data_IF_770984333398
#
_entry.id   IF_770984333398
#
_cell.length_a   1.000
_cell.length_b   1.000
_cell.length_c   1.000
_cell.angle_alpha   90.00
_cell.angle_beta   90.00
_cell.angle_gamma   90.00
#
_symmetry.space_group_name_H-M   'P 1'
#
loop_
_entity.id
_entity.type
_entity.pdbx_description
1 polymer ?
#
# COMPACT_ATOMS: atom_id res chain seq x y z
N UNK A 1 -41.92 -35.52 13.14
CA UNK A 1 -40.42 -35.24 12.25
C UNK A 1 -39.51 -34.23 12.44
N UNK A 2 -38.59 -34.18 13.61
CA UNK A 2 -37.47 -33.41 13.66
C UNK A 2 -36.39 -33.45 12.28
N UNK A 3 -36.67 -32.24 11.66
CA UNK A 3 -35.56 -32.38 10.97
C UNK A 3 -33.89 -31.48 11.27
N UNK A 4 -33.53 -32.19 12.00
CA UNK A 4 -32.07 -31.88 12.30
C UNK A 4 -31.14 -31.46 11.14
N UNK A 5 -30.64 -30.28 10.88
CA UNK A 5 -29.80 -29.57 9.94
C UNK A 5 -28.61 -30.28 10.08
N UNK A 6 -28.18 -31.48 9.53
CA UNK A 6 -26.53 -31.66 9.77
C UNK A 6 -25.81 -30.79 8.78
N UNK A 7 -25.30 -29.98 9.84
CA UNK A 7 -24.56 -29.16 8.76
C UNK A 7 -22.77 -29.95 8.60
N UNK A 8 -22.10 -30.20 7.98
CA UNK A 8 -21.08 -30.82 7.70
C UNK A 8 -19.92 -30.48 8.72
N UNK A 9 -19.12 -31.29 9.23
CA UNK A 9 -18.41 -31.33 9.89
C UNK A 9 -17.34 -30.30 9.90
N UNK A 10 -17.19 -29.07 10.52
CA UNK A 10 -15.97 -28.10 10.70
C UNK A 10 -14.81 -29.03 10.16
N UNK A 11 -13.95 -28.65 9.76
CA UNK A 11 -12.71 -29.13 9.41
C UNK A 11 -12.14 -28.79 11.41
N UNK A 12 -11.75 -30.04 12.08
CA UNK A 12 -11.00 -29.76 13.30
C UNK A 12 -10.26 -28.31 13.05
N UNK A 13 -9.47 -28.05 12.35
CA UNK A 13 -9.12 -26.68 12.40
C UNK A 13 -9.35 -25.46 12.01
N UNK A 14 -10.98 -25.07 11.38
CA UNK A 14 -11.42 -24.41 11.43
C UNK A 14 -12.24 -24.26 12.73
N UNK A 15 -12.59 -25.14 13.49
CA UNK A 15 -13.21 -24.35 14.67
C UNK A 15 -11.75 -24.14 15.60
N UNK A 16 -10.51 -24.53 16.08
CA UNK A 16 -9.59 -24.49 16.48
C UNK A 16 -9.45 -22.89 16.00
N UNK A 17 -9.49 -22.80 15.23
CA UNK A 17 -8.92 -21.24 14.23
C UNK A 17 -10.23 -20.19 14.92
N UNK A 18 -10.97 -20.66 14.92
CA UNK A 18 -12.39 -19.48 15.07
C UNK A 18 -11.78 -19.51 16.79
N UNK A 19 -11.69 -20.03 18.15
CA UNK A 19 -10.72 -19.76 18.73
C UNK A 19 -9.69 -19.03 19.24
N UNK A 20 -8.93 -18.52 17.95
CA UNK A 20 -7.71 -18.29 17.83
C UNK A 20 -7.64 -16.86 17.00
N UNK A 21 -8.45 -15.60 17.58
CA UNK A 21 -8.83 -14.62 16.76
C UNK A 21 -7.52 -13.72 16.44
N UNK A 22 -6.25 -13.99 17.30
CA UNK A 22 -5.02 -13.67 17.47
C UNK A 22 -4.06 -14.20 15.66
N UNK A 23 -4.00 -15.31 15.90
CA UNK A 23 -3.58 -16.37 15.08
C UNK A 23 -4.52 -15.94 13.26
N UNK A 24 -5.41 -15.97 13.50
CA UNK A 24 -6.84 -16.02 12.44
C UNK A 24 -6.24 -14.31 11.70
N UNK A 25 -5.40 -12.94 12.75
CA UNK A 25 -5.09 -11.89 12.24
C UNK A 25 -4.18 -12.17 11.23
N UNK A 26 -3.09 -12.41 12.26
CA UNK A 26 -1.38 -12.87 11.20
C UNK A 26 -1.66 -13.78 10.39
N UNK A 27 -2.88 -14.56 9.78
CA UNK A 27 -2.76 -14.96 8.81
C UNK A 27 -4.01 -14.55 7.65
N UNK A 28 -4.68 -13.59 8.21
CA UNK A 28 -5.16 -12.23 7.55
C UNK A 28 -4.18 -11.36 7.45
N UNK A 29 -2.92 -11.06 7.95
CA UNK A 29 -2.01 -10.13 7.58
C UNK A 29 -1.18 -10.44 6.32
N UNK A 30 -0.88 -11.99 6.13
CA UNK A 30 -0.58 -12.23 4.64
C UNK A 30 -0.91 -11.65 3.67
N UNK A 31 -2.30 -11.27 3.51
CA UNK A 31 -2.88 -10.69 2.80
C UNK A 31 -2.53 -9.24 2.21
N UNK A 32 -2.22 -8.48 3.50
CA UNK A 32 -1.63 -7.03 3.55
C UNK A 32 -0.40 -6.86 2.56
N UNK A 33 0.32 -8.01 3.36
CA UNK A 33 1.91 -7.87 2.48
C UNK A 33 1.70 -8.95 0.91
N UNK A 34 1.05 -9.37 0.92
CA UNK A 34 0.95 -10.03 -0.79
C UNK A 34 0.48 -8.44 -1.67
N UNK A 35 -1.14 -7.63 -0.82
CA UNK A 35 -1.76 -7.26 -1.81
C UNK A 35 -1.27 -5.65 -1.68
N UNK A 36 -0.14 -5.62 -1.19
CA UNK A 36 0.54 -4.08 -1.15
C UNK A 36 1.44 -3.91 -1.10
N UNK A 37 2.33 -5.06 -0.28
CA UNK A 37 3.96 -4.96 -0.33
C UNK A 37 4.37 -5.59 -1.45
N UNK A 38 4.27 -7.01 -1.88
CA UNK A 38 4.68 -7.92 -2.86
C UNK A 38 4.05 -7.19 -3.65
N UNK A 39 2.64 -7.37 -4.20
CA UNK A 39 1.99 -6.35 -5.28
C UNK A 39 2.62 -5.25 -5.82
N UNK A 40 2.72 -4.25 -4.92
CA UNK A 40 2.89 -2.89 -5.78
C UNK A 40 4.48 -2.55 -5.44
N UNK A 41 4.73 -2.47 -3.68
CA UNK A 41 5.94 -2.07 -2.90
C UNK A 41 7.21 -2.64 -3.83
N UNK A 42 7.38 -3.56 -3.78
CA UNK A 42 8.24 -4.45 -4.66
C UNK A 42 8.74 -4.10 -5.41
N UNK A 43 8.08 -3.32 -6.56
CA UNK A 43 8.35 -2.99 -7.95
C UNK A 43 9.52 -1.95 -7.78
N UNK A 44 9.26 -1.18 -6.71
CA UNK A 44 10.23 0.11 -6.38
C UNK A 44 12.14 -0.57 -6.33
N UNK A 45 11.77 -1.90 -5.46
CA UNK A 45 13.30 -2.87 -5.90
C UNK A 45 13.79 -3.30 -7.41
N UNK A 46 13.04 -2.93 -8.00
CA UNK A 46 13.11 -3.82 -9.55
C UNK A 46 13.56 -2.49 -10.25
N UNK A 47 13.31 -1.01 -9.91
CA UNK A 47 13.62 -0.36 -11.23
C UNK A 47 14.97 -0.11 -11.68
N UNK A 48 15.29 0.21 -10.40
CA UNK A 48 17.32 0.70 -11.04
C UNK A 48 17.57 -0.68 -11.74
N UNK A 49 17.60 -1.90 -11.78
CA UNK A 49 17.49 -3.27 -12.47
C UNK A 49 17.37 -3.18 -13.65
N UNK A 50 16.07 -2.99 -14.03
CA UNK A 50 15.20 -2.73 -14.97
C UNK A 50 15.49 -1.82 -16.02
N UNK A 51 16.34 -0.46 -15.17
CA UNK A 51 16.74 1.05 -15.98
C UNK A 51 17.56 0.49 -16.73
N UNK A 52 18.74 -0.27 -15.91
CA UNK A 52 20.02 -0.58 -16.75
C UNK A 52 20.15 -1.60 -17.46
N UNK A 53 19.16 -1.84 -17.72
CA UNK A 53 19.16 -3.93 -18.48
C UNK A 53 18.23 -3.30 -19.75
N UNK A 54 17.06 -2.63 -19.99
CA UNK A 54 16.37 -2.23 -20.82
C UNK A 54 16.40 -0.99 -21.23
N UNK A 55 17.22 -0.08 -20.50
CA UNK A 55 17.08 1.36 -20.92
C UNK A 55 15.98 1.84 -20.78
N UNK A 56 14.78 1.81 -20.37
CA UNK A 56 13.57 2.49 -19.81
C UNK A 56 13.75 3.76 -19.45
N UNK A 57 12.97 4.72 -20.08
CA UNK A 57 12.75 5.82 -19.31
C UNK A 57 12.09 6.02 -18.18
N UNK A 58 12.42 6.47 -16.88
CA UNK A 58 11.48 7.22 -16.00
C UNK A 58 10.48 7.25 -16.39
N UNK A 59 9.60 7.69 -17.06
CA UNK A 59 8.04 7.60 -17.69
C UNK A 59 8.03 6.17 -17.74
N UNK A 60 8.46 5.75 -18.92
CA UNK A 60 7.88 4.46 -18.67
C UNK A 60 8.01 3.06 -17.60
N UNK A 61 8.78 3.36 -16.73
CA UNK A 61 8.59 3.20 -15.24
C UNK A 61 7.93 3.41 -14.10
N UNK A 62 7.28 4.58 -14.34
CA UNK A 62 6.27 5.31 -14.06
C UNK A 62 5.11 4.58 -14.00
N UNK A 63 4.71 4.44 -15.59
CA UNK A 63 3.56 3.53 -16.36
C UNK A 63 3.43 2.70 -15.71
N UNK A 64 4.18 1.53 -15.62
CA UNK A 64 4.10 0.36 -14.53
C UNK A 64 2.90 0.30 -13.29
N UNK A 65 3.74 1.63 -12.73
CA UNK A 65 3.00 1.38 -11.35
C UNK A 65 1.77 2.25 -11.63
N UNK A 66 1.63 2.66 -12.30
CA UNK A 66 0.26 3.93 -12.90
C UNK A 66 -0.56 2.90 -13.43
N UNK A 67 -0.06 1.54 -14.12
CA UNK A 67 -0.98 0.58 -14.78
C UNK A 67 -1.72 -0.08 -13.18
N UNK A 68 -0.57 -0.86 -12.50
CA UNK A 68 -1.18 -1.14 -11.36
C UNK A 68 -2.33 -0.71 -10.30
N UNK A 69 -1.83 0.73 -9.99
CA UNK A 69 -3.10 1.72 -9.09
C UNK A 69 -4.64 2.09 -10.09
N UNK A 70 -4.41 1.99 -11.49
CA UNK A 70 -5.70 1.26 -12.39
C UNK A 70 -6.24 0.57 -11.70
N UNK A 71 -5.26 -1.06 -12.23
CA UNK A 71 -5.78 -1.70 -11.89
C UNK A 71 -6.62 -2.01 -10.54
N UNK A 72 -5.94 -1.67 -9.48
CA UNK A 72 -6.28 -1.30 -8.21
C UNK A 72 -7.55 -0.86 -8.04
N UNK A 73 -7.78 -0.09 -8.80
CA UNK A 73 -9.01 1.48 -8.72
C UNK A 73 -9.98 0.43 -9.28
N UNK A 74 -9.83 -0.14 -10.26
CA UNK A 74 -10.92 -0.90 -10.81
C UNK A 74 -11.47 -2.08 -10.23
N UNK A 75 -10.27 -2.87 -9.96
CA UNK A 75 -10.87 -3.83 -8.61
C UNK A 75 -11.36 -3.28 -7.25
N UNK A 76 -11.38 -2.27 -6.87
CA UNK A 76 -11.55 -1.33 -5.37
C UNK A 76 -13.16 -1.35 -5.55
N UNK A 77 -13.37 -0.76 -7.20
CA UNK A 77 -14.99 -0.56 -7.59
C UNK A 77 -15.86 -1.66 -7.83
N UNK A 78 -15.00 -2.78 -8.07
CA UNK A 78 -15.76 -4.19 -8.69
C UNK A 78 -16.37 -4.49 -7.35
N UNK A 79 -14.72 -4.65 -6.02
CA UNK A 79 -15.15 -5.09 -5.34
C UNK A 79 -16.37 -6.16 -4.33
N UNK A 80 -17.30 -4.86 -4.18
CA UNK A 80 -18.72 -5.15 -4.00
C UNK A 80 -19.42 -6.01 -4.58
N UNK A 81 -19.36 -6.35 -5.39
CA UNK A 81 -19.60 -7.51 -6.58
C UNK A 81 -19.51 -8.79 -6.42
N UNK A 82 -18.26 -8.50 -6.42
CA UNK A 82 -17.22 -9.89 -6.26
C UNK A 82 -17.32 -10.97 -4.86
N UNK A 83 -17.47 -10.17 -3.76
CA UNK A 83 -17.92 -10.19 -2.74
C UNK A 83 -19.29 -10.91 -2.51
N UNK A 84 -20.20 -10.01 -2.99
CA UNK A 84 -22.23 -10.95 -3.22
C UNK A 84 -21.52 -12.38 -3.85
N UNK A 85 -20.72 -12.12 -4.98
CA UNK A 85 -20.87 -13.85 -5.78
C UNK A 85 -20.28 -14.67 -5.27
N UNK A 86 -18.93 -14.34 -4.41
CA UNK A 86 -17.89 -15.54 -4.32
C UNK A 86 -17.70 -15.50 -2.77
N UNK A 87 -18.66 -14.77 -1.71
CA UNK A 87 -18.18 -14.24 -0.10
C UNK A 87 -16.63 -13.68 -0.64
N UNK A 88 -16.49 -13.07 0.83
CA UNK A 88 -15.59 -12.57 1.43
C UNK A 88 -13.94 -13.33 1.32
N UNK A 89 -14.03 -14.54 2.13
CA UNK A 89 -12.99 -15.22 2.09
C UNK A 89 -12.56 -15.94 0.71
N UNK A 90 -13.66 -16.24 0.02
CA UNK A 90 -13.37 -17.07 -1.74
C UNK A 90 -12.90 -15.89 -2.10
N UNK A 91 -13.32 -14.57 -2.15
CA UNK A 91 -12.90 -13.23 -3.14
C UNK A 91 -11.35 -13.26 -2.57
N UNK A 92 -10.78 -13.08 -1.33
CA UNK A 92 -9.34 -12.99 -0.87
C UNK A 92 -8.37 -14.28 -1.39
N UNK A 93 -8.64 -15.34 -1.30
CA UNK A 93 -7.98 -16.53 -1.57
C UNK A 93 -7.73 -16.17 -3.43
N UNK A 94 -8.54 -16.11 -4.04
CA UNK A 94 -8.78 -16.16 -5.28
C UNK A 94 -8.11 -14.90 -6.31
N UNK A 95 -7.89 -13.87 -5.40
CA UNK A 95 -7.64 -12.76 -5.61
C UNK A 95 -5.98 -12.87 -5.28
N UNK A 96 -5.56 -13.59 -4.22
CA UNK A 96 -3.98 -13.73 -3.52
C UNK A 96 -3.44 -15.06 -4.59
N UNK A 97 -4.26 -15.74 -5.59
CA UNK A 97 -3.50 -16.51 -6.45
C UNK A 97 -3.14 -16.08 -7.52
N UNK A 98 -4.27 -15.19 -8.22
CA UNK A 98 -4.46 -14.37 -9.52
C UNK A 98 -3.68 -13.51 -9.25
N UNK A 99 -2.93 -12.57 -8.19
CA UNK A 99 -1.74 -11.49 -7.70
C UNK A 99 -0.87 -12.33 -7.94
N UNK A 100 -0.51 -13.42 -7.29
CA UNK A 100 0.74 -14.11 -7.27
C UNK A 100 1.29 -15.09 -8.57
N UNK A 101 0.04 -15.34 -9.54
CA UNK A 101 0.52 -15.44 -10.49
C UNK A 101 0.78 -14.63 -11.78
N UNK A 102 0.02 -13.12 -11.69
CA UNK A 102 0.50 -11.83 -12.44
C UNK A 102 1.81 -11.66 -12.35
N UNK A 103 1.98 -11.59 -10.80
CA UNK A 103 3.27 -10.91 -10.42
C UNK A 103 4.62 -11.93 -10.82
N UNK A 104 4.17 -13.21 -11.19
CA UNK A 104 5.33 -14.26 -11.56
C UNK A 104 5.59 -14.06 -13.29
N UNK A 105 4.69 -14.38 -13.84
CA UNK A 105 4.18 -14.06 -15.41
C UNK A 105 5.16 -12.67 -16.02
N UNK A 106 5.22 -11.23 -14.75
CA UNK A 106 6.07 -10.51 -15.07
C UNK A 106 7.37 -10.69 -15.27
N UNK A 107 7.84 -12.06 -14.94
CA UNK A 107 9.19 -12.23 -15.28
C UNK A 107 9.52 -13.10 -16.78
N UNK A 108 8.13 -12.99 -17.28
CA UNK A 108 8.56 -13.79 -18.89
C UNK A 108 8.72 -12.69 -19.82
N UNK A 109 8.23 -11.20 -19.33
CA UNK A 109 8.56 -10.48 -20.66
C UNK A 109 9.56 -9.35 -20.77
N UNK A 110 9.76 -8.50 -21.24
CA UNK A 110 10.66 -7.59 -21.44
C UNK A 110 10.08 -6.71 -22.08
N UNK A 111 8.82 -6.30 -22.91
CA UNK A 111 7.82 -5.50 -23.65
C UNK A 111 7.20 -4.64 -22.65
N UNK A 112 7.36 -3.20 -22.18
CA UNK A 112 6.33 -2.57 -21.58
C UNK A 112 4.85 -2.88 -21.47
N UNK A 113 4.37 -3.13 -22.80
CA UNK A 113 3.35 -3.23 -22.84
C UNK A 113 2.56 -4.47 -22.26
N UNK A 114 2.96 -5.37 -22.07
CA UNK A 114 3.22 -6.89 -21.86
C UNK A 114 3.52 -6.75 -19.77
N UNK A 115 4.41 -6.21 -19.64
CA UNK A 115 4.26 -5.77 -17.91
C UNK A 115 3.12 -5.28 -17.45
N UNK A 116 3.03 -3.78 -18.22
CA UNK A 116 1.92 -3.09 -18.23
C UNK A 116 0.84 -3.71 -17.85
N UNK A 117 0.29 -4.59 -18.77
CA UNK A 117 -0.77 -4.94 -18.72
C UNK A 117 -1.20 -5.79 -17.35
N UNK A 118 0.34 -7.11 -17.07
CA UNK A 118 0.13 -8.01 -16.18
C UNK A 118 0.03 -7.30 -15.06
N UNK A 119 0.55 -6.13 -14.76
CA UNK A 119 1.06 -4.91 -13.74
C UNK A 119 -0.88 -5.02 -13.20
N UNK A 120 -1.41 -4.12 -14.46
CA UNK A 120 -2.80 -4.07 -14.16
C UNK A 120 -3.10 -4.98 -13.86
N UNK A 121 -3.85 -5.90 -13.72
CA UNK A 121 -4.49 -7.03 -13.66
C UNK A 121 -3.77 -7.85 -11.98
N UNK A 122 -2.83 -7.30 -12.00
CA UNK A 122 -2.02 -7.73 -10.28
C UNK A 122 -2.63 -7.01 -9.76
N UNK A 123 -2.84 -5.56 -10.49
CA UNK A 123 -3.18 -4.37 -9.54
C UNK A 123 -5.02 -4.85 -8.89
N UNK A 124 -5.49 -5.07 -10.02
CA UNK A 124 -7.28 -5.53 -10.05
C UNK A 124 -7.33 -6.59 -9.10
N UNK A 125 -6.24 -7.80 -9.22
CA UNK A 125 -6.90 -8.85 -8.15
C UNK A 125 -6.36 -8.39 -6.62
N UNK A 126 -5.17 -7.69 -6.56
CA UNK A 126 -4.46 -7.28 -5.28
C UNK A 126 -5.88 -6.46 -4.36
N UNK A 127 -7.04 -5.66 -5.29
CA UNK A 127 -7.66 -5.07 -4.48
C UNK A 127 -8.40 -6.11 -3.85
N UNK A 128 -9.16 -6.97 -4.76
CA UNK A 128 -9.46 -8.37 -3.54
C UNK A 128 -9.14 -8.92 -2.52
N UNK A 129 -7.83 -8.91 -2.69
CA UNK A 129 -6.82 -9.37 -1.54
C UNK A 129 -6.63 -8.38 -0.44
N UNK A 130 -5.96 -7.28 -0.67
CA UNK A 130 -6.13 -5.85 0.54
C UNK A 130 -6.79 -5.42 0.96
N UNK A 131 -8.33 -5.26 0.16
CA UNK A 131 -9.32 -4.20 0.47
C UNK A 131 -10.29 -5.52 0.89
N UNK A 132 -10.71 -6.92 0.02
CA UNK A 132 -11.30 -7.81 0.50
C UNK A 132 -10.76 -8.34 1.61
N UNK A 133 -9.72 -8.44 2.27
CA UNK A 133 -9.25 -8.55 3.85
C UNK A 133 -9.22 -7.85 4.68
N UNK A 134 -9.30 -6.25 3.96
CA UNK A 134 -9.91 -5.41 5.15
C UNK A 134 -10.94 -5.56 5.64
N UNK A 135 -12.04 -6.25 5.24
CA UNK A 135 -13.50 -6.69 5.02
C UNK A 135 -13.23 -7.97 6.30
N UNK A 136 -12.87 -8.66 6.04
CA UNK A 136 -12.60 -10.29 6.92
C UNK A 136 -11.27 -9.31 8.21
N UNK A 137 -11.16 -8.86 8.13
CA UNK A 137 -10.69 -8.16 9.56
C UNK A 137 -11.30 -7.94 10.48
N UNK A 138 -12.30 -6.68 9.80
CA UNK A 138 -13.46 -6.17 10.38
C UNK A 138 -14.57 -6.64 11.00
N UNK A 139 -14.55 -7.92 9.94
CA UNK A 139 -15.56 -8.78 10.83
C UNK A 139 -15.05 -9.51 12.01
N UNK A 140 -13.88 -9.88 11.90
CA UNK A 140 -12.86 -10.78 13.02
C UNK A 140 -13.10 -9.78 14.59
N UNK A 141 -13.05 -8.64 14.32
CA UNK A 141 -12.76 -7.44 15.04
C UNK A 141 -13.80 -7.30 15.60
N UNK A 142 -15.30 -6.72 15.10
CA UNK A 142 -16.44 -6.82 15.72
C UNK A 142 -16.80 -8.16 16.22
N UNK A 143 -16.36 -9.36 16.04
CA UNK A 143 -16.47 -10.57 17.01
C UNK A 143 -15.71 -10.46 18.12
N UNK A 144 -14.78 -10.00 18.49
CA UNK A 144 -13.91 -9.65 19.33
C UNK A 144 -13.64 -8.47 19.77
N UNK A 145 -14.81 -7.30 20.16
CA UNK A 145 -14.50 -6.14 20.56
C UNK A 145 -13.38 -5.58 21.36
N UNK A 146 -13.04 -6.12 22.41
CA UNK A 146 -12.02 -5.77 23.89
C UNK A 146 -10.54 -6.45 23.09
N UNK A 147 -10.25 -7.07 21.60
CA UNK A 147 -9.09 -6.99 20.99
C UNK A 147 -9.41 -6.22 19.79
N UNK A 148 -10.17 -5.48 19.13
CA UNK A 148 -10.72 -5.18 17.85
C UNK A 148 -9.63 -4.08 17.70
N UNK A 149 -8.28 -3.58 18.31
CA UNK A 149 -7.53 -2.65 17.59
C UNK A 149 -6.27 -3.57 17.67
N UNK A 150 -6.03 -4.05 18.72
CA UNK A 150 -5.19 -4.98 18.57
C UNK A 150 -5.25 -6.27 17.07
N UNK A 151 -6.06 -6.74 16.81
CA UNK A 151 -6.47 -7.56 15.57
C UNK A 151 -6.11 -6.46 14.05
N UNK A 152 -6.65 -5.09 14.02
CA UNK A 152 -6.59 -4.48 13.09
C UNK A 152 -5.07 -4.26 13.28
N UNK A 153 -4.81 -3.69 14.09
CA UNK A 153 -2.91 -3.40 13.68
C UNK A 153 -2.09 -4.44 13.25
N UNK A 154 -2.52 -5.42 13.71
CA UNK A 154 -1.58 -6.96 13.44
C UNK A 154 -2.06 -7.01 11.89
N UNK A 155 -2.93 -6.95 11.22
CA UNK A 155 -3.58 -6.65 9.84
C UNK A 155 -2.87 -5.53 9.32
N UNK A 156 -2.72 -4.88 9.51
CA UNK A 156 -2.15 -3.03 8.75
C UNK A 156 -0.93 -3.49 8.66
N UNK A 157 0.05 -4.38 10.12
CA UNK A 157 1.53 -4.43 10.42
C UNK A 157 1.85 -5.42 9.10
N UNK A 158 1.15 -6.33 8.21
CA UNK A 158 1.40 -7.24 7.71
C UNK A 158 2.06 -6.48 6.48
N UNK A 159 1.35 -4.88 5.72
CA UNK A 159 2.20 -3.76 5.27
C UNK A 159 4.17 -4.35 5.48
N UNK A 160 4.13 -3.50 6.40
CA UNK A 160 5.88 -3.57 6.81
C UNK A 160 6.46 -4.72 6.79
N UNK A 161 5.57 -5.42 6.93
CA UNK A 161 6.23 -6.97 7.14
C UNK A 161 6.62 -7.77 5.35
N UNK A 162 5.68 -7.27 4.78
CA UNK A 162 6.07 -7.97 3.47
C UNK A 162 7.08 -6.68 2.59
N UNK A 163 6.75 -5.36 3.38
CA UNK A 163 8.33 -4.93 2.67
C UNK A 163 9.63 -5.23 2.86
N UNK A 164 9.62 -5.95 4.25
CA UNK A 164 11.15 -6.72 4.81
C UNK A 164 11.22 -7.46 4.02
N UNK A 165 10.36 -8.81 3.83
CA UNK A 165 10.46 -9.71 2.81
C UNK A 165 10.78 -9.54 1.36
N UNK A 166 10.15 -8.30 0.77
CA UNK A 166 10.67 -7.75 -0.38
C UNK A 166 12.18 -7.24 -0.35
N UNK A 167 12.48 -6.54 0.61
CA UNK A 167 13.95 -6.07 0.62
C UNK A 167 15.03 -7.11 1.13
N UNK A 168 14.49 -8.40 1.22
CA UNK A 168 15.40 -9.54 0.99
C UNK A 168 15.52 -10.48 0.48
N UNK A 169 14.34 -10.67 -0.26
CA UNK A 169 14.62 -11.51 -1.29
C UNK A 169 14.37 -11.12 -2.51
N UNK A 170 14.19 -9.46 -3.27
CA UNK A 170 14.46 -8.88 -4.40
C UNK A 170 16.13 -8.91 -4.79
N UNK A 171 16.92 -8.25 -3.64
CA UNK A 171 18.36 -8.31 -4.17
C UNK A 171 19.12 -9.64 -4.08
N UNK A 172 18.79 -10.28 -3.18
CA UNK A 172 19.22 -11.63 -3.49
C UNK A 172 18.90 -12.55 -4.93
N UNK A 173 17.52 -12.19 -5.34
CA UNK A 173 17.58 -12.41 -6.46
C UNK A 173 17.98 -11.91 -7.68
N UNK A 174 18.54 -10.89 -7.74
CA UNK A 174 18.79 -10.00 -8.31
C UNK A 174 20.37 -10.84 -8.77
N UNK A 175 21.14 -11.00 -7.38
CA UNK A 175 22.19 -11.37 -7.21
C UNK A 175 22.48 -13.21 -7.86
N UNK A 176 21.34 -13.97 -7.54
CA UNK A 176 21.40 -14.84 -8.05
C UNK A 176 21.09 -15.23 -9.28
N UNK A 177 20.69 -14.33 -9.97
CA UNK A 177 19.98 -14.38 -11.27
C UNK A 177 21.51 -14.11 -12.25
N UNK A 178 22.23 -13.45 -11.80
CA UNK A 178 23.25 -12.76 -12.28
C UNK A 178 23.92 -13.82 -12.21
N UNK A 179 24.58 -14.45 -11.09
CA UNK A 179 26.01 -15.74 -11.39
C UNK A 179 25.24 -16.80 -11.93
N UNK A 180 24.17 -17.01 -12.46
CA UNK A 180 23.58 -18.17 -13.46
C UNK A 180 23.63 -17.58 -14.19
N UNK A 181 23.80 -16.19 -14.66
CA UNK A 181 24.07 -16.26 -16.31
C UNK A 181 22.47 -15.66 -16.73
N UNK A 182 22.04 -15.22 -16.39
CA UNK A 182 20.65 -14.86 -16.77
C UNK A 182 20.76 -13.57 -17.61
N UNK A 183 20.23 -13.23 -18.86
CA UNK A 183 20.04 -12.49 -20.00
C UNK A 183 19.37 -11.16 -18.84
N UNK A 184 18.64 -11.52 -17.84
CA UNK A 184 17.72 -10.12 -17.37
C UNK A 184 17.80 -11.07 -15.77
N UNK A 185 18.58 -10.48 -14.98
CA UNK A 185 18.98 -11.15 -13.68
C UNK A 185 17.13 -10.56 -12.81
N UNK A 186 16.79 -9.66 -13.19
CA UNK A 186 15.10 -9.22 -12.55
C UNK A 186 14.35 -10.34 -12.60
N UNK A 187 14.67 -11.14 -13.36
CA UNK A 187 12.95 -11.88 -13.91
C UNK A 187 13.36 -12.89 -13.00
N UNK A 188 14.13 -13.19 -11.94
CA UNK A 188 14.13 -14.04 -11.19
C UNK A 188 13.37 -13.71 -9.63
N UNK A 189 13.67 -12.23 -9.80
CA UNK A 189 12.88 -11.88 -9.08
C UNK A 189 11.31 -12.06 -8.72
N UNK A 190 10.72 -11.63 -10.06
CA UNK A 190 9.13 -12.03 -10.20
C UNK A 190 8.75 -13.44 -10.36
N UNK A 191 9.92 -14.57 -10.46
CA UNK A 191 9.36 -15.20 -10.37
C UNK A 191 9.11 -15.99 -9.02
N UNK A 192 10.28 -15.55 -8.04
CA UNK A 192 10.31 -16.08 -6.42
C UNK A 192 9.94 -14.76 -5.77
N UNK A 193 8.93 -13.93 -6.32
CA UNK A 193 7.66 -13.01 -5.32
C UNK A 193 6.35 -13.75 -5.54
N UNK A 194 6.08 -14.07 -7.21
CA UNK A 194 5.27 -14.78 -7.36
C UNK A 194 4.61 -16.00 -6.83
N UNK A 195 5.77 -16.76 -6.40
CA UNK A 195 5.73 -18.03 -5.52
C UNK A 195 5.71 -17.54 -4.36
N UNK A 196 6.22 -16.81 -3.78
CA UNK A 196 6.40 -16.48 -1.99
C UNK A 196 4.53 -15.88 -2.16
N UNK A 197 3.69 -15.08 -2.87
CA UNK A 197 2.47 -15.01 -2.85
C UNK A 197 1.56 -15.60 -2.57
N UNK A 198 2.13 -17.15 -3.93
CA UNK A 198 1.58 -18.59 -3.21
C UNK A 198 1.72 -18.74 -2.41
N UNK A 199 2.86 -19.38 -1.79
CA UNK A 199 2.59 -19.98 -0.01
C UNK A 199 2.21 -18.41 0.27
N UNK A 200 2.24 -17.60 0.54
CA UNK A 200 0.99 -16.58 1.34
C UNK A 200 0.16 -17.15 1.13
N UNK A 201 -0.57 -17.22 0.21
CA UNK A 201 -2.44 -17.32 -0.32
C UNK A 201 -2.40 -18.30 0.35
N UNK A 202 -1.88 -19.65 0.03
CA UNK A 202 -1.86 -20.89 0.89
C UNK A 202 -1.70 -20.98 2.50
N UNK A 203 -1.34 -20.23 3.05
CA UNK A 203 -1.07 -20.16 4.58
C UNK A 203 -2.09 -19.41 5.08
N UNK A 204 -2.54 -18.07 4.24
CA UNK A 204 -3.86 -17.53 4.83
C UNK A 204 -5.51 -18.31 4.23
N UNK A 205 -5.17 -18.84 3.76
CA UNK A 205 -6.68 -19.99 3.06
C UNK A 205 -7.38 -20.10 4.47
N UNK A 206 -7.00 -21.43 5.32
CA UNK A 206 -8.05 -21.54 6.50
C UNK A 206 -8.26 -20.54 7.20
N UNK A 207 -7.01 -19.30 7.67
CA UNK A 207 -7.91 -18.27 8.16
C UNK A 207 -8.69 -17.64 8.25
N UNK A 208 -9.03 -17.35 6.36
CA UNK A 208 -9.49 -16.33 6.02
C UNK A 208 -11.11 -16.76 5.89
N UNK A 209 -10.85 -18.72 5.92
CA UNK A 209 -12.20 -19.60 5.71
C UNK A 209 -12.87 -19.58 7.17
N UNK A 210 -11.99 -18.96 8.57
CA UNK A 210 -12.45 -19.55 10.14
C UNK A 210 -13.29 -18.05 9.87
N UNK A 211 -13.14 -16.54 9.37
CA UNK A 211 -13.98 -15.37 9.32
C UNK A 211 -15.08 -15.48 9.53
N UNK A 212 -16.41 -15.27 10.57
CA UNK A 212 -17.64 -15.44 10.88
C UNK A 212 -17.95 -14.55 9.68
N UNK A 213 -18.87 -15.11 9.02
CA UNK A 213 -19.84 -14.63 7.99
C UNK A 213 -20.96 -13.28 8.47
N UNK A 214 -20.80 -11.92 8.75
CA UNK A 214 -21.80 -11.46 8.95
C UNK A 214 -22.23 -10.73 7.56
N UNK A 215 -23.88 -11.29 8.05
CA UNK A 215 -24.50 -10.54 6.51
C UNK A 215 -24.61 -8.99 5.92
N UNK A 216 -24.30 -8.58 4.63
CA UNK A 216 -23.55 -7.24 4.52
C UNK A 216 -24.97 -6.21 4.77
N UNK A 217 -24.51 -5.45 5.68
CA UNK A 217 -24.94 -4.19 6.15
C UNK A 217 -25.41 -3.54 5.08
N UNK A 218 -27.36 -3.52 5.02
CA UNK A 218 -27.64 -2.52 3.65
C UNK A 218 -27.29 -0.69 4.40
N UNK A 219 -26.25 -0.61 3.68
CA UNK A 219 -25.91 1.02 3.50
C UNK A 219 -27.00 1.82 2.42
N UNK A 220 -27.44 2.68 3.66
CA UNK A 220 -28.30 3.70 2.97
C UNK A 220 -28.00 4.59 2.74
N UNK A 221 -27.37 4.98 1.63
CA UNK A 221 -26.54 6.26 1.22
C UNK A 221 -27.12 7.75 1.13
N UNK A 222 -27.22 8.24 2.28
CA UNK A 222 -27.24 9.80 2.09
C UNK A 222 -25.97 10.30 1.87
N UNK A 223 -25.77 10.59 0.40
CA UNK A 223 -23.96 11.09 0.06
C UNK A 223 -24.08 12.47 1.08
N UNK A 224 -23.49 12.87 1.99
CA UNK A 224 -23.10 14.27 2.22
C UNK A 224 -22.33 14.67 1.16
N UNK A 225 -22.73 16.22 0.99
CA UNK A 225 -21.92 16.75 0.21
C UNK A 225 -20.69 17.03 0.08
N UNK A 226 -20.20 16.30 -1.12
CA UNK A 226 -18.20 16.29 -0.87
C UNK A 226 -17.63 17.91 -0.84
N UNK A 227 -18.39 18.81 -0.74
CA UNK A 227 -18.20 20.30 -0.85
C UNK A 227 -17.48 20.36 1.06
N UNK A 228 -18.47 19.99 1.65
CA UNK A 228 -17.97 19.89 2.80
C UNK A 228 -17.12 19.37 3.51
N UNK A 229 -15.78 17.97 3.01
CA UNK A 229 -14.74 18.19 3.16
C UNK A 229 -14.20 18.04 1.70
N UNK A 230 -14.27 18.88 1.33
CA UNK A 230 -13.17 19.18 -0.29
C UNK A 230 -11.89 19.08 0.00
N UNK A 231 -11.49 20.00 1.39
CA UNK A 231 -10.27 20.81 1.64
C UNK A 231 -9.02 19.51 1.77
N UNK A 232 -9.80 18.30 3.07
CA UNK A 232 -8.87 17.42 3.35
C UNK A 232 -8.87 16.17 1.81
N UNK A 233 -10.22 16.21 1.53
CA UNK A 233 -10.49 15.77 0.20
C UNK A 233 -9.01 15.83 -0.73
N UNK A 234 -9.24 17.08 -0.97
CA UNK A 234 -7.94 17.52 -1.93
C UNK A 234 -6.62 17.17 -1.70
N UNK A 235 -6.20 17.35 -0.18
CA UNK A 235 -5.26 17.01 1.14
C UNK A 235 -4.73 15.35 0.51
N UNK A 236 -5.81 14.88 0.66
CA UNK A 236 -5.51 13.30 0.30
C UNK A 236 -5.25 12.88 -1.44
N UNK A 237 -5.85 13.52 -2.15
CA UNK A 237 -5.65 13.30 -3.27
C UNK A 237 -3.96 13.76 -3.30
N UNK A 238 -3.38 15.02 -2.82
CA UNK A 238 -2.03 15.19 -3.22
C UNK A 238 -1.30 14.18 -2.63
N UNK A 239 -1.65 13.91 -1.57
CA UNK A 239 -1.00 12.64 -0.77
C UNK A 239 -0.69 11.36 -1.83
N UNK A 240 -1.55 10.54 -2.42
CA UNK A 240 -1.97 9.62 -3.67
C UNK A 240 -1.28 10.13 -4.35
N UNK A 241 -0.60 11.11 -4.84
CA UNK A 241 0.33 12.10 -6.25
C UNK A 241 1.20 11.63 -5.84
N UNK A 242 1.93 12.36 -4.82
CA UNK A 242 3.13 12.73 -4.25
C UNK A 242 3.93 11.46 -3.43
N UNK A 243 3.43 10.97 -2.74
CA UNK A 243 3.81 10.23 -1.87
C UNK A 243 4.32 8.65 -3.19
N UNK A 244 3.40 8.47 -4.18
CA UNK A 244 3.90 7.18 -4.32
C UNK A 244 5.14 7.82 -5.52
N UNK A 245 5.33 9.02 -5.83
CA UNK A 245 6.74 9.06 -6.66
C UNK A 245 7.61 8.96 -6.08
N UNK A 246 7.65 9.06 -4.93
CA UNK A 246 8.98 8.51 -3.71
C UNK A 246 8.58 7.14 -3.76
N UNK A 247 8.01 6.58 -3.43
CA UNK A 247 8.03 4.99 -2.77
C UNK A 247 8.08 4.26 -4.80
N UNK A 248 8.02 4.61 -5.99
CA UNK A 248 8.07 4.30 -6.88
C UNK A 248 9.92 4.61 -7.48
N UNK A 249 10.24 5.64 -7.26
CA UNK A 249 12.04 5.85 -7.83
C UNK A 249 13.00 6.05 -6.21
N UNK A 250 12.54 6.06 -5.04
CA UNK A 250 13.39 5.95 -4.24
C UNK A 250 15.07 5.42 -4.26
N UNK A 251 14.84 3.88 -4.76
CA UNK A 251 15.48 2.83 -4.86
C UNK A 251 16.47 3.52 -5.91
N UNK A 252 16.21 4.08 -7.00
CA UNK A 252 16.84 4.46 -8.12
C UNK A 252 17.86 6.10 -7.55
N UNK A 253 16.83 6.46 -7.40
CA UNK A 253 17.61 7.43 -6.56
C UNK A 253 18.81 7.48 -5.76
N UNK A 254 18.63 6.31 -4.44
CA UNK A 254 19.80 5.80 -3.73
C UNK A 254 20.76 5.70 -4.86
N UNK A 255 20.31 4.87 -5.71
CA UNK A 255 21.71 4.42 -6.80
C UNK A 255 22.62 4.96 -7.14
N UNK A 256 21.65 6.34 -8.18
CA UNK A 256 22.13 7.30 -8.46
C UNK A 256 23.09 8.05 -7.80
N UNK A 257 22.63 7.97 -5.81
CA UNK A 257 23.54 8.77 -5.14
C UNK A 257 24.84 8.09 -4.84
N UNK A 258 25.30 6.61 -5.54
CA UNK A 258 25.92 6.02 -5.32
C UNK A 258 25.73 4.95 -4.30
N UNK A 259 24.92 4.51 -3.54
CA UNK A 259 24.61 3.27 -2.62
C UNK A 259 24.60 2.31 -3.66
N UNK A 260 25.43 1.27 -2.72
CA UNK A 260 25.17 -0.17 -3.14
C UNK A 260 24.05 -1.04 -2.20
N UNK A 261 23.74 -2.54 -2.73
CA UNK A 261 22.89 -3.04 -2.99
C UNK A 261 22.68 -3.66 -1.13
N UNK A 262 23.55 -3.66 -0.27
CA UNK A 262 23.44 -3.65 1.14
C UNK A 262 22.88 -2.52 1.78
N UNK A 263 23.25 -1.61 1.31
CA UNK A 263 22.43 0.20 2.07
C UNK A 263 21.31 0.08 1.74
N UNK A 264 20.83 0.07 0.06
CA UNK A 264 19.79 -0.42 -0.31
C UNK A 264 18.52 -1.13 0.41
N UNK A 265 19.32 -2.69 0.52
CA UNK A 265 18.41 -3.56 1.31
C UNK A 265 18.20 -3.14 2.72
N UNK A 266 18.89 -2.06 3.45
CA UNK A 266 18.98 -1.48 4.83
C UNK A 266 18.41 -0.50 4.57
N UNK A 267 17.75 0.39 3.79
CA UNK A 267 17.17 1.52 3.83
C UNK A 267 15.43 0.99 3.34
N UNK A 268 15.10 0.10 2.59
CA UNK A 268 14.30 -0.56 2.46
C UNK A 268 13.37 -1.19 3.60
N UNK A 269 14.36 -1.92 4.32
CA UNK A 269 13.95 -2.70 5.94
C UNK A 269 13.64 -1.68 6.95
N UNK A 270 14.04 -0.35 6.92
CA UNK A 270 13.88 0.24 8.08
C UNK A 270 12.73 1.03 7.24
N UNK A 271 12.40 1.56 6.20
CA UNK A 271 11.11 1.63 5.69
C UNK A 271 10.12 0.51 6.31
N UNK A 272 10.00 -0.67 6.32
CA UNK A 272 9.17 -1.65 6.90
C UNK A 272 9.25 -1.71 8.00
N UNK A 273 10.26 -1.85 8.85
CA UNK A 273 10.10 -1.72 10.01
C UNK A 273 9.14 -0.51 10.81
N UNK A 274 9.91 0.54 10.55
CA UNK A 274 8.58 1.89 11.03
C UNK A 274 7.60 1.89 10.27
N UNK A 275 7.30 0.94 9.24
CA UNK A 275 5.77 1.03 8.91
C UNK A 275 5.08 -0.20 9.47
N UNK A 276 5.62 -1.25 10.40
CA UNK A 276 5.15 -2.35 11.38
C UNK A 276 4.40 -1.35 12.37
N UNK A 277 5.62 -0.46 12.75
CA UNK A 277 4.69 0.64 14.23
C UNK A 277 4.03 1.81 13.97
N UNK A 278 3.75 1.80 12.52
CA UNK A 278 3.35 3.28 12.01
C UNK A 278 1.51 3.78 13.52
N UNK A 279 1.09 2.56 13.00
CA UNK A 279 -0.06 2.50 13.45
C UNK A 279 -0.09 2.93 15.49
N UNK A 280 0.83 2.35 16.01
CA UNK A 280 1.08 3.22 17.62
C UNK A 280 1.95 4.36 17.21
N UNK A 281 2.52 4.51 16.66
CA UNK A 281 3.83 5.87 16.17
C UNK A 281 2.22 7.25 16.52
N UNK A 282 1.09 6.94 15.72
CA UNK A 282 0.23 7.93 15.23
C UNK A 282 -1.09 7.65 15.89
N UNK A 283 -1.80 6.44 17.26
CA UNK A 283 -2.39 6.33 17.42
C UNK A 283 -3.13 7.97 18.35
N UNK A 284 -2.34 8.30 18.84
CA UNK A 284 -2.67 9.48 19.60
C UNK A 284 -2.72 10.46 18.91
N UNK A 285 -1.71 10.63 18.18
CA UNK A 285 -2.76 12.25 16.85
C UNK A 285 -3.79 11.66 16.27
N UNK A 286 -4.21 10.64 15.84
CA UNK A 286 -5.18 10.25 15.24
C UNK A 286 -6.29 10.37 16.22
N UNK A 287 -6.68 9.82 17.55
CA UNK A 287 -7.58 10.18 18.54
C UNK A 287 -7.70 11.71 18.64
N UNK A 288 -6.95 12.19 18.62
CA UNK A 288 -6.94 13.89 19.68
C UNK A 288 -7.32 15.00 18.46
N UNK A 289 -7.34 14.30 16.81
CA UNK A 289 -6.67 15.72 15.74
C UNK A 289 -8.25 15.31 14.99
N UNK A 290 -9.34 16.08 15.35
CA UNK A 290 -10.63 15.31 14.78
C UNK A 290 -10.75 16.33 13.34
N UNK A 291 -9.84 17.08 12.88
CA UNK A 291 -10.01 18.13 11.47
C UNK A 291 -8.98 17.10 11.11
N UNK A 292 -8.57 18.08 9.74
CA UNK A 292 -7.29 17.64 8.57
C UNK A 292 -5.74 17.98 8.95
N UNK A 293 -5.70 17.77 10.53
CA UNK A 293 -4.13 18.15 11.05
C UNK A 293 -3.44 17.34 10.95
N UNK A 294 -4.31 15.85 11.22
CA UNK A 294 -2.94 14.92 11.23
C UNK A 294 -2.84 14.17 9.82
N UNK A 295 -3.49 14.76 8.88
CA UNK A 295 -3.22 14.69 7.87
C UNK A 295 -2.18 15.36 6.96
N UNK A 296 -1.95 16.83 7.93
CA UNK A 296 -1.71 17.58 7.29
C UNK A 296 0.03 17.61 7.63
N UNK A 297 0.01 17.38 9.03
CA UNK A 297 1.42 16.65 9.53
C UNK A 297 2.20 15.59 9.09
N UNK A 298 0.84 14.79 8.32
CA UNK A 298 1.86 13.61 8.30
C UNK A 298 2.47 13.73 6.45
N UNK A 299 1.54 14.60 5.92
CA UNK A 299 1.75 15.29 4.27
C UNK A 299 2.92 16.06 4.25
N UNK A 300 3.64 16.91 5.46
CA UNK A 300 4.52 17.90 5.79
C UNK A 300 5.97 17.08 5.80
N UNK A 301 5.42 15.90 6.68
CA UNK A 301 6.61 15.05 6.89
C UNK A 301 6.96 14.28 5.85
N UNK A 302 6.34 13.84 4.74
CA UNK A 302 6.53 13.26 3.61
C UNK A 302 7.26 14.07 2.74
N UNK A 303 6.58 15.37 2.61
CA UNK A 303 7.26 16.18 1.58
C UNK A 303 8.83 16.62 2.06
N UNK A 304 8.66 16.62 3.59
CA UNK A 304 10.17 16.69 3.89
C UNK A 304 11.12 15.44 3.54
N UNK A 305 10.21 13.88 3.50
CA UNK A 305 11.30 12.39 3.33
C UNK A 305 11.93 12.76 1.60
N UNK A 306 10.24 13.68 0.81
CA UNK A 306 11.07 13.71 -0.48
C UNK A 306 11.94 14.58 -1.13
N UNK A 307 12.59 16.16 0.15
CA UNK A 307 13.14 17.28 -0.26
C UNK A 307 14.60 16.20 0.22
N UNK A 308 14.39 15.43 1.10
CA UNK A 308 15.97 15.64 1.41
C UNK A 308 16.87 14.52 0.58
N UNK A 309 16.34 13.44 0.16
CA UNK A 309 17.20 12.45 -1.56
C UNK A 309 17.35 13.87 -2.73
N UNK A 310 16.10 14.06 -3.53
CA UNK A 310 16.42 15.44 -4.18
C UNK A 310 17.51 16.68 -3.63
N UNK A 311 17.29 16.98 -2.51
CA UNK A 311 18.27 18.04 -2.49
C UNK A 311 19.89 17.52 -2.57
N UNK A 312 20.26 16.36 -1.57
CA UNK A 312 21.53 15.87 -2.29
C UNK A 312 21.85 15.27 -3.62
N UNK A 313 20.40 14.86 -4.30
CA UNK A 313 21.19 15.04 -5.67
C UNK A 313 20.43 16.05 -6.88
N UNK A 314 20.45 17.62 -5.99
CA UNK A 314 20.46 18.52 -6.85
C UNK A 314 22.49 18.86 -6.32
N UNK A 315 22.61 19.22 -5.25
CA UNK A 315 23.86 19.48 -4.91
C UNK A 315 25.11 18.73 -5.58
N UNK A 316 25.11 17.51 -5.84
CA UNK A 316 26.08 16.87 -6.48
C UNK A 316 26.38 15.84 -5.68
N UNK A 317 26.09 16.26 -4.41
CA UNK A 317 26.48 15.65 -3.15
C UNK A 317 26.64 14.18 -3.32
N UNK A 318 27.89 13.38 -3.01
CA UNK A 318 27.85 11.90 -3.27
C UNK A 318 27.55 11.32 -2.23
N UNK A 319 27.08 10.42 -1.83
CA UNK A 319 26.23 10.13 -0.40
C UNK A 319 27.35 9.29 0.49
N UNK A 320 28.49 9.34 0.34
CA UNK A 320 29.39 9.03 1.35
C UNK A 320 29.75 9.47 2.72
N UNK A 321 29.16 10.84 2.71
CA UNK A 321 29.41 11.64 4.03
C UNK A 321 28.24 10.77 5.13
N UNK A 322 29.08 10.71 6.57
CA UNK A 322 28.11 10.54 7.74
C UNK A 322 26.88 10.75 7.45
N UNK A 323 26.56 12.46 7.52
CA UNK A 323 25.85 13.05 7.63
C UNK A 323 24.60 13.05 6.60
N UNK A 324 25.30 12.69 5.00
CA UNK A 324 23.98 12.59 3.75
C UNK A 324 23.30 10.83 4.37
N UNK A 325 23.43 10.28 4.58
CA UNK A 325 23.37 8.37 4.83
C UNK A 325 22.67 8.66 5.60
N UNK A 326 22.86 9.70 7.60
CA UNK A 326 21.86 9.62 8.54
C UNK A 326 20.63 10.33 8.01
N UNK A 327 20.92 11.41 7.15
CA UNK A 327 19.28 11.79 6.56
C UNK A 327 18.96 11.23 6.00
N UNK A 328 19.28 10.45 4.64
CA UNK A 328 18.59 9.72 3.75
C UNK A 328 18.18 8.49 4.82
N UNK A 329 18.98 7.71 5.39
CA UNK A 329 17.93 6.73 6.57
C UNK A 329 17.01 7.30 7.27
N UNK A 330 16.58 8.92 7.81
CA UNK A 330 15.83 9.81 8.10
C UNK A 330 15.01 10.05 7.52
N UNK A 331 14.75 9.64 6.17
CA UNK A 331 14.27 10.27 5.27
C UNK A 331 13.18 9.00 4.80
N UNK A 332 13.77 7.85 4.97
CA UNK A 332 13.28 6.14 4.85
C UNK A 332 12.48 6.08 6.03
N UNK A 333 12.63 6.10 7.01
CA UNK A 333 12.00 6.26 8.45
C UNK A 333 10.80 7.03 8.50
N UNK A 334 10.80 8.69 8.26
CA UNK A 334 9.72 9.14 8.07
C UNK A 334 8.39 8.72 7.29
N UNK A 335 9.27 8.05 5.91
CA UNK A 335 8.38 7.63 5.38
C UNK A 335 7.18 6.61 5.40
N UNK A 336 8.48 5.60 6.01
CA UNK A 336 8.10 4.02 6.47
C UNK A 336 6.69 4.38 7.81
N UNK A 337 7.18 5.15 8.87
CA UNK A 337 5.93 5.63 9.64
C UNK A 337 4.63 6.39 9.06
N UNK A 338 4.94 6.95 8.29
CA UNK A 338 3.87 7.80 7.60
C UNK A 338 3.01 7.03 6.91
N UNK A 339 3.44 6.13 6.14
CA UNK A 339 2.59 5.72 5.19
C UNK A 339 1.24 5.27 5.04
N UNK A 340 1.52 4.68 6.45
CA UNK A 340 0.17 3.69 6.39
C UNK A 340 -1.15 4.69 7.11
N UNK A 341 -0.63 5.61 7.87
CA UNK A 341 -1.16 6.66 8.58
C UNK A 341 -2.04 7.78 7.97
N UNK A 342 -1.50 7.83 7.08
CA UNK A 342 -2.21 8.86 5.89
C UNK A 342 -3.67 8.67 5.30
N UNK A 343 -3.50 6.67 5.20
CA UNK A 343 -4.87 6.31 5.20
C UNK A 343 -5.76 6.14 6.12
N UNK A 344 -5.21 6.10 7.65
CA UNK A 344 -5.68 5.91 8.82
C UNK A 344 -5.99 7.42 9.53
N UNK A 345 -5.49 8.41 8.90
CA UNK A 345 -5.65 10.03 9.27
C UNK A 345 -7.22 10.73 8.98
N UNK A 346 -7.62 10.03 7.26
CA UNK A 346 -9.30 10.12 6.43
C UNK A 346 -9.75 9.32 7.46
N UNK A 347 -9.60 7.80 7.29
CA UNK A 347 -10.83 6.90 8.18
C UNK A 347 -10.73 7.36 9.61
N UNK A 348 -10.03 8.10 10.59
CA UNK A 348 -10.45 9.00 11.27
C UNK A 348 -11.42 10.06 11.70
N UNK A 349 -10.51 11.20 10.68
CA UNK A 349 -11.58 12.30 10.11
C UNK A 349 -12.76 12.29 9.82
N UNK A 350 -13.19 10.68 9.26
CA UNK A 350 -14.71 10.64 8.72
C UNK A 350 -14.94 9.77 10.29
N UNK A 351 -14.49 9.17 10.82
CA UNK A 351 -15.58 8.56 12.05
C UNK A 351 -15.74 9.75 13.39
N UNK A 352 -15.02 10.85 13.39
CA UNK A 352 -15.14 11.96 14.16
C UNK A 352 -16.14 12.67 13.46
N UNK A 353 -16.40 12.68 12.13
CA UNK A 353 -17.02 14.10 11.82
C UNK A 353 -18.85 13.39 11.12
N UNK A 354 -18.57 12.44 10.47
CA UNK A 354 -19.85 11.89 10.05
C UNK A 354 -20.78 10.49 10.98
N UNK A 355 -21.96 10.74 10.61
CA UNK A 355 -22.77 9.67 11.26
C UNK A 355 -22.04 8.26 10.76
N UNK A 356 -22.47 7.11 11.22
CA UNK A 356 -21.81 5.76 11.28
C UNK A 356 -22.70 5.37 9.92
N UNK A 357 -24.07 5.96 9.57
CA UNK A 357 -24.29 5.55 8.39
C UNK A 357 -23.67 6.04 6.91
N UNK A 358 -23.26 6.62 6.79
CA UNK A 358 -22.65 7.43 5.62
C UNK A 358 -21.11 7.43 6.14
N UNK A 359 -20.49 5.88 6.31
CA UNK A 359 -19.09 5.90 6.62
C UNK A 359 -18.44 5.30 5.59
N UNK A 360 -19.15 4.23 5.53
CA UNK A 360 -19.23 3.16 3.63
C UNK A 360 -18.75 4.12 2.68
N UNK A 361 -20.00 5.29 2.30
CA UNK A 361 -19.96 6.18 0.93
C UNK A 361 -18.11 7.11 1.30
N UNK A 362 -18.50 7.43 2.63
CA UNK A 362 -17.33 8.53 2.50
C UNK A 362 -15.86 8.19 2.70
N UNK A 363 -15.68 6.84 2.83
CA UNK A 363 -14.34 5.56 2.95
C UNK A 363 -14.12 6.07 0.98
N UNK A 364 -15.75 5.37 0.77
CA UNK A 364 -15.16 4.65 -0.84
C UNK A 364 -14.75 6.23 -1.72
N UNK A 365 -15.39 7.16 -1.17
CA UNK A 365 -15.36 8.85 -1.81
C UNK A 365 -13.54 8.83 -1.86
N UNK A 366 -13.06 9.35 -0.43
CA UNK A 366 -11.62 9.20 -0.10
C UNK A 366 -10.66 8.04 -0.69
N UNK A 367 -11.02 6.70 -0.95
CA UNK A 367 -10.52 5.95 -1.45
C UNK A 367 -10.12 6.27 -3.09
N UNK A 368 -11.27 6.29 -3.59
CA UNK A 368 -11.78 6.91 -5.16
C UNK A 368 -10.61 8.09 -5.75
N UNK A 369 -10.37 8.83 -4.87
CA UNK A 369 -9.64 9.87 -4.84
C UNK A 369 -8.32 10.07 -4.64
N UNK A 370 -7.59 9.04 -3.45
CA UNK A 370 -6.76 8.88 -3.06
C UNK A 370 -5.89 8.02 -4.56
N UNK A 371 -6.69 6.90 -5.32
CA UNK A 371 -6.21 6.26 -6.23
C UNK A 371 -6.33 6.85 -7.46
N UNK A 372 -7.22 8.38 -7.81
CA UNK A 372 -6.94 8.75 -8.73
C UNK A 372 -5.07 9.63 -8.74
N UNK A 373 -4.89 10.28 -7.33
CA UNK A 373 -3.60 10.88 -7.13
C UNK A 373 -2.61 9.24 -7.50
N UNK A 374 -2.63 8.19 -7.10
CA UNK A 374 -2.06 7.38 -7.50
C UNK A 374 -1.74 7.11 -8.60
N UNK A 375 -2.68 7.23 -9.64
CA UNK A 375 -2.88 6.61 -11.20
C UNK A 375 -1.88 7.49 -11.83
N UNK A 376 -1.88 9.14 -11.44
CA UNK A 376 -1.15 10.46 -11.59
C UNK A 376 0.27 10.41 -11.54
N UNK A 377 0.41 10.07 -10.16
CA UNK A 377 2.04 10.50 -9.12
C UNK A 377 3.23 9.84 -10.01
N UNK A 378 3.12 8.72 -10.44
CA UNK A 378 4.33 7.62 -10.88
C UNK A 378 4.50 8.38 -12.33
N UNK A 379 3.77 8.68 -13.32
CA UNK A 379 3.69 8.80 -14.42
C UNK A 379 4.29 10.09 -14.81
N UNK A 380 3.55 11.17 -13.71
CA UNK A 380 4.25 12.81 -13.97
C UNK A 380 5.66 12.58 -13.40
N UNK A 381 5.90 12.11 -12.02
CA UNK A 381 7.46 12.22 -11.47
C UNK A 381 7.95 11.62 -12.37
N UNK A 382 8.31 10.28 -13.18
CA UNK A 382 9.30 9.99 -14.34
C UNK A 382 9.04 10.62 -15.55
N UNK A 383 7.78 11.75 -15.89
CA UNK A 383 8.03 12.30 -17.02
C UNK A 383 8.70 13.64 -16.32
N UNK A 384 8.24 14.21 -15.79
CA UNK A 384 9.22 15.55 -15.08
C UNK A 384 10.56 14.71 -14.80
N UNK A 385 11.29 14.06 -14.39
CA UNK A 385 12.51 13.13 -14.33
C UNK A 385 13.20 13.00 -15.80
N UNK A 386 12.68 13.17 -16.87
CA UNK A 386 13.05 12.48 -18.00
C UNK A 386 13.45 13.61 -18.59
N UNK A 387 12.42 14.70 -18.63
CA UNK A 387 12.33 15.97 -19.52
C UNK A 387 12.84 17.43 -18.63
N UNK A 388 13.34 17.27 -16.75
CA UNK A 388 13.38 18.71 -16.48
C UNK A 388 14.33 17.97 -14.93
N UNK A 389 15.46 17.52 -15.26
CA UNK A 389 16.55 17.89 -14.81
C UNK A 389 16.46 16.49 -13.47
N UNK A 390 16.09 15.48 -13.99
CA UNK A 390 16.82 14.20 -13.49
C UNK A 390 15.28 13.65 -12.40
N UNK A 391 15.29 12.60 -11.00
CA UNK A 391 15.01 12.08 -10.46
C UNK A 391 14.78 13.41 -9.16
N UNK A 392 15.79 14.02 -8.85
CA UNK A 392 15.51 15.34 -8.09
C UNK A 392 14.57 16.24 -8.44
N UNK A 393 14.56 17.02 -9.05
CA UNK A 393 13.37 17.39 -9.71
C UNK A 393 12.30 16.63 -9.54
N UNK A 394 11.87 15.91 -9.85
CA UNK A 394 10.89 14.40 -9.71
C UNK A 394 10.61 14.90 -8.43
N UNK A 395 11.29 14.45 -7.12
CA UNK A 395 10.96 14.51 -5.63
C UNK A 395 10.81 15.82 -5.52
N UNK A 396 11.49 17.13 -5.92
CA UNK A 396 10.76 18.09 -5.39
C UNK A 396 9.96 18.30 -5.77
N UNK A 397 9.21 18.47 -6.89
CA UNK A 397 7.75 18.57 -7.51
C UNK A 397 6.98 17.26 -6.56
N UNK A 398 7.19 16.34 -6.46
CA UNK A 398 6.23 15.56 -5.72
C UNK A 398 6.21 16.20 -3.91
N UNK A 399 7.28 16.55 -3.70
CA UNK A 399 7.67 17.60 -2.32
C UNK A 399 6.47 18.73 -2.06
N UNK A 400 6.86 19.67 -3.76
CA UNK A 400 5.46 20.23 -3.58
C UNK A 400 4.28 20.44 -3.21
N UNK A 401 3.80 19.40 -4.19
CA UNK A 401 2.58 18.80 -4.09
C UNK A 401 2.07 18.59 -2.83
N UNK A 402 2.87 17.78 -2.13
CA UNK A 402 2.32 16.72 -0.21
C UNK A 402 2.42 18.09 0.14
N UNK A 403 3.37 19.33 0.02
CA UNK A 403 3.03 20.43 0.51
C UNK A 403 1.72 21.22 0.86
N UNK A 404 1.21 21.48 -0.48
CA UNK A 404 0.12 21.93 -0.88
C UNK A 404 -0.89 21.20 -0.46
N UNK A 405 -1.05 19.46 -0.43
CA UNK A 405 -1.56 18.78 0.09
C UNK A 405 -1.68 18.86 1.62
N UNK A 406 -0.78 19.32 2.34
CA UNK A 406 -0.70 19.43 3.74
C UNK A 406 -1.28 21.03 4.02
N UNK A 407 -0.97 22.06 3.27
CA UNK A 407 -1.92 23.39 3.42
C UNK A 407 -3.44 23.37 3.44
N UNK A 408 -3.85 22.38 2.34
CA UNK A 408 -5.24 21.96 1.94
C UNK A 408 -5.34 21.36 3.37
N UNK A 409 -5.02 20.21 3.43
CA UNK A 409 -5.63 19.15 4.89
C UNK A 409 -5.63 20.36 6.10
N UNK A 410 -4.92 20.83 6.13
CA UNK A 410 -4.49 21.80 7.31
C UNK A 410 -5.97 23.09 7.90
N UNK A 411 -6.50 22.99 6.26
CA UNK A 411 -7.69 24.07 6.57
C UNK A 411 -9.13 23.22 6.49
N UNK A 412 -9.00 22.50 6.76
CA UNK A 412 -10.26 21.34 7.00
C UNK A 412 -10.41 21.39 8.62
N UNK A 413 -11.42 22.21 8.56
CA UNK A 413 -11.75 22.05 10.55
C UNK A 413 -12.65 20.99 10.33
N UNK A 414 -12.69 20.87 11.88
CA UNK A 414 -14.14 19.60 12.26
C UNK A 414 -15.23 19.91 12.29
N UNK A 415 -16.41 19.41 11.91
CA UNK A 415 -17.60 19.40 11.49
C UNK A 415 -17.87 19.58 13.41
N UNK A 416 -18.61 20.93 13.31
CA UNK A 416 -19.65 21.48 14.36
C UNK A 416 -20.22 20.20 14.96
N UNK A 417 -20.64 19.77 15.99
CA UNK A 417 -21.90 19.28 16.22
C UNK A 417 -22.75 19.81 16.23
N UNK A 418 -23.92 19.41 15.36
CA UNK A 418 -25.35 20.14 15.76
C UNK A 418 -25.23 20.62 16.96
N UNK A 419 -25.71 22.01 17.50
CA UNK A 419 -26.00 22.59 18.47
C UNK A 419 -27.21 21.17 19.09
N UNK A 420 -27.19 20.93 20.98
CA UNK A 420 -28.28 19.79 20.99
C UNK A 420 -29.70 20.73 21.12
#
# INVERSE_FOLDING_TARGET
MNHTSDSPPQSSVLAWLQGQPVLTAIGLALGTSLGASLARFSYALFVPSMRDDLGWLYFTLGAMNTAHAMGYLVGALTLSWVITRFSSARSFVIGGVLTSIFLGLCGLFIQPTAIGLLRFLSGFTSASVFAGGTVLIAQLASAHPKRSGLLLGIYYAGGGFGMIICALLVPLTLTLGAEWGMAHPWQLGWYVLGATGLLMTFLMWKPSASVPVSPPRKTTGDSTAISRYAKIAAGYFCFGMGYIGYMTFIMAMLRELGWQDTSLTAFYITMGVLGLFSAQIWAKALDTFKGGQCLAIINTLLAIACLIPGYFALTGSQASGMVIVVCLYISGAIFGACLATAVASTTAFIKHNLPQTQWVAAITVFTSIFATGQILGPALTGWISDNAGGLATGFIVSAAILFAGAWLAWLQKPFLAPSP
#
